data_IF_550225199242
#
_entry.id   IF_550225199242
#
_cell.length_a   1.000
_cell.length_b   1.000
_cell.length_c   1.000
_cell.angle_alpha   90.00
_cell.angle_beta   90.00
_cell.angle_gamma   90.00
#
_symmetry.space_group_name_H-M   'P 1'
#
loop_
_entity.id
_entity.type
_entity.pdbx_description
1 polymer ?
#
# COMPACT_ATOMS: atom_id res chain seq x y z
N UNK A 1 2.75 8.87 -27.86
CA UNK A 1 2.15 10.12 -27.00
C UNK A 1 2.46 9.27 -25.54
N UNK A 2 3.86 9.54 -25.06
CA UNK A 2 3.63 8.84 -24.09
C UNK A 2 3.85 10.04 -22.91
N UNK A 3 2.52 9.67 -22.08
CA UNK A 3 1.98 10.41 -20.86
C UNK A 3 2.95 10.81 -20.13
N UNK A 4 3.11 12.38 -19.23
CA UNK A 4 4.38 12.59 -18.54
C UNK A 4 3.99 11.50 -17.32
N UNK A 5 4.84 11.06 -16.67
CA UNK A 5 4.94 10.09 -15.52
C UNK A 5 4.88 11.74 -14.07
N UNK A 6 3.31 11.55 -14.37
CA UNK A 6 2.78 12.23 -12.92
C UNK A 6 3.46 11.53 -11.91
N UNK A 7 4.02 11.91 -10.79
CA UNK A 7 4.85 11.97 -9.74
C UNK A 7 3.22 11.52 -9.26
N UNK A 8 2.40 10.25 -9.14
CA UNK A 8 0.93 9.85 -8.61
C UNK A 8 1.04 10.70 -6.86
N UNK A 9 0.69 11.83 -6.89
CA UNK A 9 0.47 12.65 -5.92
C UNK A 9 -0.80 11.31 -5.29
N UNK A 10 -0.91 10.56 -4.52
CA UNK A 10 -1.81 9.96 -3.94
C UNK A 10 -3.20 11.11 -3.38
N UNK A 11 -4.33 10.49 -4.34
CA UNK A 11 -5.40 11.64 -3.87
C UNK A 11 -5.49 10.79 -2.63
N UNK A 12 -6.63 12.26 -1.64
CA UNK A 12 -6.78 12.38 -0.37
C UNK A 12 -7.44 10.41 0.01
N UNK A 13 -8.39 10.43 -0.70
CA UNK A 13 -9.04 8.85 -0.45
C UNK A 13 -8.25 7.66 -0.99
N UNK A 14 -7.15 7.86 -1.75
CA UNK A 14 -6.21 6.71 -2.22
C UNK A 14 -4.81 6.42 -1.22
N UNK A 15 -5.13 7.44 -0.06
CA UNK A 15 -4.01 7.85 1.01
C UNK A 15 -4.92 7.07 2.29
N UNK A 16 -6.40 7.68 2.33
CA UNK A 16 -6.97 6.98 3.42
C UNK A 16 -7.09 5.26 3.32
N UNK A 17 -7.26 5.08 2.14
CA UNK A 17 -7.21 3.37 1.77
C UNK A 17 -6.28 2.88 2.05
N UNK A 18 -4.97 3.39 1.33
CA UNK A 18 -3.24 2.64 2.06
C UNK A 18 -3.37 2.41 3.49
N UNK A 19 -3.44 3.60 4.51
CA UNK A 19 -3.84 3.82 5.74
C UNK A 19 -4.72 2.48 6.37
N UNK A 20 -5.81 2.43 5.64
CA UNK A 20 -6.52 1.23 5.93
C UNK A 20 -5.86 0.28 6.24
N UNK A 21 -5.56 -0.30 5.05
CA UNK A 21 -4.66 -1.15 3.92
C UNK A 21 -3.73 -1.40 5.42
N UNK A 22 -2.59 -0.62 5.84
CA UNK A 22 -1.19 -1.00 6.49
C UNK A 22 -2.05 -1.32 8.21
N UNK A 23 -2.96 -0.56 8.58
CA UNK A 23 -3.35 -0.68 9.92
C UNK A 23 -4.47 -2.25 10.19
N UNK A 24 -4.92 -2.15 9.05
CA UNK A 24 -5.12 -4.13 8.74
C UNK A 24 -4.23 -5.14 8.61
N UNK A 25 -3.09 -5.06 8.04
CA UNK A 25 -2.21 -5.69 8.01
C UNK A 25 -1.56 -5.69 9.27
N UNK A 26 -1.13 -4.60 9.87
CA UNK A 26 -0.44 -4.49 11.19
C UNK A 26 -1.24 -5.17 12.35
N UNK A 27 -2.80 -5.16 12.20
CA UNK A 27 -3.65 -5.64 13.23
C UNK A 27 -3.35 -7.38 12.92
N UNK A 28 -3.62 -7.89 11.92
CA UNK A 28 -3.55 -9.25 11.26
C UNK A 28 -2.36 -9.61 11.58
N UNK A 29 -1.28 -9.09 11.61
CA UNK A 29 0.26 -9.47 11.65
C UNK A 29 0.96 -9.50 13.42
N UNK A 30 -0.05 -8.70 14.02
CA UNK A 30 -0.03 -8.29 15.63
C UNK A 30 1.31 -7.30 15.55
N UNK A 31 1.48 -6.70 14.60
CA UNK A 31 2.74 -5.63 14.19
C UNK A 31 2.64 -4.30 15.52
N UNK A 32 3.53 -4.32 16.35
CA UNK A 32 3.49 -2.97 16.90
C UNK A 32 3.99 -1.82 15.85
N UNK A 33 3.16 -0.54 15.89
CA UNK A 33 2.75 0.54 14.87
C UNK A 33 4.11 1.17 15.36
N UNK A 34 5.20 1.67 14.32
CA UNK A 34 6.73 1.95 14.69
C UNK A 34 7.63 0.74 14.22
N UNK A 35 7.14 -0.25 14.76
CA UNK A 35 8.30 -1.38 14.21
C UNK A 35 8.42 -1.68 13.16
N UNK A 36 10.28 -1.75 13.09
CA UNK A 36 10.79 -1.87 11.91
C UNK A 36 9.88 -2.82 10.67
N UNK A 37 9.27 -4.03 11.25
CA UNK A 37 8.04 -4.81 10.61
C UNK A 37 7.33 -4.07 9.88
N UNK A 38 6.89 -3.09 10.57
CA UNK A 38 5.45 -1.89 10.01
C UNK A 38 6.02 -0.80 9.02
N UNK A 39 7.55 -0.51 9.54
CA UNK A 39 8.12 0.17 8.51
C UNK A 39 8.43 -0.26 6.82
N UNK A 40 8.64 -1.77 7.06
CA UNK A 40 9.07 -2.69 6.08
C UNK A 40 7.69 -2.54 5.15
N UNK A 41 6.72 -2.95 6.04
CA UNK A 41 5.12 -3.14 5.38
C UNK A 41 4.57 -1.67 4.40
N UNK A 42 4.91 -0.44 5.27
CA UNK A 42 4.19 0.77 4.76
C UNK A 42 5.16 1.15 3.52
N UNK A 43 6.58 1.02 3.40
CA UNK A 43 7.54 1.35 2.58
C UNK A 43 7.05 0.38 0.78
N UNK A 44 6.47 -1.26 1.19
CA UNK A 44 6.14 -1.85 0.57
C UNK A 44 4.81 -1.61 -0.22
N UNK A 45 3.90 -1.10 0.76
CA UNK A 45 2.76 -0.40 -0.26
C UNK A 45 2.72 0.83 -0.72
N UNK A 46 3.61 1.75 -0.33
CA UNK A 46 4.22 2.41 -1.06
C UNK A 46 4.41 2.02 -2.32
N UNK A 47 5.66 1.47 -2.49
CA UNK A 47 6.02 0.42 -3.64
C UNK A 47 5.46 -0.09 -4.81
N UNK A 48 3.92 -0.74 -4.49
CA UNK A 48 3.31 -1.23 -5.08
C UNK A 48 2.20 -0.42 -5.36
N UNK A 49 1.65 1.21 -4.51
CA UNK A 49 1.07 2.19 -4.98
C UNK A 49 1.77 3.30 -6.59
N UNK A 50 2.84 3.13 -6.58
CA UNK A 50 3.60 3.61 -7.61
C UNK A 50 3.78 2.30 -8.52
N UNK A 51 3.63 1.25 -8.27
CA UNK A 51 3.88 0.15 -9.55
C UNK A 51 2.35 0.05 -10.13
N UNK A 52 1.34 0.16 -9.69
CA UNK A 52 0.16 -0.05 -9.93
C UNK A 52 -0.47 0.53 -11.32
N UNK A 53 0.21 1.46 -11.57
CA UNK A 53 0.00 2.28 -12.45
C UNK A 53 -1.34 3.16 -12.93
N UNK A 54 -2.35 3.04 -11.91
CA UNK A 54 -3.44 3.56 -12.13
C UNK A 54 -4.92 2.65 -11.13
N UNK A 55 -5.14 1.67 -10.59
CA UNK A 55 -6.09 1.34 -9.96
C UNK A 55 -5.06 0.48 -8.22
N UNK A 56 -6.28 1.82 -7.87
CA UNK A 56 -5.55 1.41 -6.30
C UNK A 56 -7.10 0.66 -5.83
N UNK A 57 -7.09 -0.61 -5.49
CA UNK A 57 -7.96 -1.63 -4.77
C UNK A 57 -7.50 -2.21 -3.82
N UNK A 58 -8.64 -2.17 -2.62
CA UNK A 58 -8.32 -3.02 -1.10
C UNK A 58 -8.20 -3.95 -1.63
N UNK A 59 -9.05 -4.78 -2.50
CA UNK A 59 -8.68 -6.57 -2.65
C UNK A 59 -7.43 -6.66 -3.10
N UNK A 60 -6.80 -5.62 -4.49
CA UNK A 60 -5.02 -6.01 -5.32
C UNK A 60 -4.51 -5.90 -3.73
N UNK A 61 -4.67 -4.85 -2.74
CA UNK A 61 -3.31 -5.11 -1.76
C UNK A 61 -3.73 -6.20 -0.95
N UNK A 62 -5.12 -6.76 -0.28
CA UNK A 62 -4.91 -8.06 0.51
C UNK A 62 -4.30 -9.28 -0.23
N UNK A 63 -4.40 -9.36 -1.78
CA UNK A 63 -4.15 -10.58 -2.40
C UNK A 63 -2.43 -10.39 -2.59
N UNK A 64 -2.20 -9.50 -2.89
CA UNK A 64 -0.74 -9.04 -2.92
C UNK A 64 0.04 -9.40 -1.38
N UNK A 65 -0.49 -9.12 -0.16
CA UNK A 65 -0.06 -9.09 0.99
C UNK A 65 -0.26 -10.66 1.42
N UNK A 66 -1.29 -11.41 0.80
CA UNK A 66 -1.91 -12.77 0.97
C UNK A 66 -0.59 -13.54 -0.04
N UNK A 67 -0.31 -13.19 -0.76
CA UNK A 67 0.05 -13.93 -2.41
C UNK A 67 1.86 -14.15 -1.79
N UNK A 68 2.38 -13.80 -0.35
CA UNK A 68 3.57 -13.99 0.10
C UNK A 68 3.56 -14.75 1.13
N UNK A 69 3.23 -16.63 0.78
CA UNK A 69 2.60 -17.79 1.59
C UNK A 69 3.45 -18.55 1.25
#
# INVERSE_FOLDING_TARGET
MTAPATIGVANPEELALLQQVFQRACKERALAEGSVEAEALSARLMWLFQHSGAYFDEATFEEMLRGEG
#
